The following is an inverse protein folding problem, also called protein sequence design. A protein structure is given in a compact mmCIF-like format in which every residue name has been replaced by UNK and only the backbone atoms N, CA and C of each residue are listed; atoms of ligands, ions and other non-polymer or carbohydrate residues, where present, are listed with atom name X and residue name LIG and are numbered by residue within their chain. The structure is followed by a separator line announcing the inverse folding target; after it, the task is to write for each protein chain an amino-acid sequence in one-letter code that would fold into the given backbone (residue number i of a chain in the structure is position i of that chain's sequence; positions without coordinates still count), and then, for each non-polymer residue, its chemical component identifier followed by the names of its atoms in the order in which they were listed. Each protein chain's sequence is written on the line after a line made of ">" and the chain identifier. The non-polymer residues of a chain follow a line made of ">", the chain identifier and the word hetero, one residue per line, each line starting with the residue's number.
data_IF_977329787186
#
_entry.id   IF_977329787186
#
_cell.length_a   1.000
_cell.length_b   1.000
_cell.length_c   1.000
_cell.angle_alpha   90.00
_cell.angle_beta   90.00
_cell.angle_gamma   90.00
#
_symmetry.space_group_name_H-M   'P 1'
#
loop_
_entity.id
_entity.type
_entity.pdbx_description
1 polymer ?
#
# COMPACT_ATOMS: atom_id res chain seq x y z
N UNK A 1 -7.00 -29.74 8.65
CA UNK A 1 -5.32 -29.84 7.77
C UNK A 1 -4.47 -29.81 8.86
N UNK A 2 -4.19 -30.63 9.75
CA UNK A 2 -3.26 -30.65 10.94
C UNK A 2 -1.92 -30.56 10.54
N UNK A 3 -1.69 -28.99 11.30
CA UNK A 3 0.31 -28.69 11.44
C UNK A 3 0.60 -29.86 12.23
N UNK A 4 1.70 -30.54 11.09
CA UNK A 4 2.49 -31.67 11.25
C UNK A 4 3.75 -31.10 11.38
N UNK A 5 4.31 -31.85 12.61
CA UNK A 5 6.23 -31.19 13.19
C UNK A 5 6.51 -31.82 14.58
N UNK A 6 5.80 -31.87 15.64
CA UNK A 6 6.29 -32.86 16.80
C UNK A 6 6.67 -33.94 16.62
N UNK A 7 7.52 -34.68 16.48
CA UNK A 7 7.99 -35.96 17.01
C UNK A 7 8.38 -36.17 18.51
N UNK A 8 7.68 -37.37 19.13
CA UNK A 8 7.52 -38.06 20.65
C UNK A 8 8.54 -39.07 20.21
N UNK A 9 9.78 -39.14 20.49
CA UNK A 9 10.42 -39.92 20.74
C UNK A 9 10.65 -40.61 22.26
N UNK A 10 10.02 -41.23 23.06
CA UNK A 10 9.42 -41.50 24.16
C UNK A 10 11.21 -42.51 24.52
N UNK A 11 11.95 -41.50 25.49
CA UNK A 11 12.38 -42.24 26.49
C UNK A 11 13.89 -41.23 26.79
N UNK A 12 13.95 -40.01 27.47
CA UNK A 12 14.72 -40.07 28.42
C UNK A 12 14.57 -39.29 29.93
N UNK A 13 15.01 -39.38 31.08
CA UNK A 13 14.35 -38.86 32.46
C UNK A 13 13.86 -37.23 31.95
N UNK A 14 13.02 -36.45 32.51
CA UNK A 14 12.36 -35.33 32.41
C UNK A 14 13.71 -34.29 33.53
N UNK A 15 14.23 -33.39 32.75
CA UNK A 15 14.72 -32.50 32.86
C UNK A 15 13.40 -31.23 33.42
N UNK A 16 13.76 -30.05 34.65
CA UNK A 16 13.16 -29.46 35.02
C UNK A 16 11.76 -28.93 34.41
N UNK A 17 10.91 -29.26 33.88
CA UNK A 17 9.72 -28.81 33.17
C UNK A 17 10.25 -27.67 31.54
N UNK A 18 10.44 -28.46 30.92
CA UNK A 18 11.03 -28.14 29.60
C UNK A 18 9.51 -27.64 28.83
N UNK A 19 9.39 -26.39 29.29
CA UNK A 19 7.87 -25.91 28.53
C UNK A 19 8.55 -25.80 26.89
N UNK A 20 7.25 -26.36 26.21
CA UNK A 20 7.20 -26.39 25.13
C UNK A 20 7.53 -24.97 24.42
N UNK A 21 8.96 -24.97 23.25
CA UNK A 21 9.32 -23.62 23.03
C UNK A 21 8.60 -23.65 21.51
N UNK A 22 8.10 -22.58 21.06
CA UNK A 22 7.61 -22.77 19.40
C UNK A 22 9.05 -21.28 18.88
N UNK A 23 9.44 -22.34 17.99
CA UNK A 23 10.58 -22.11 17.20
C UNK A 23 9.76 -21.59 15.74
N UNK A 24 10.23 -20.10 15.33
CA UNK A 24 9.72 -20.26 14.14
C UNK A 24 10.54 -20.82 12.93
N UNK A 25 9.89 -21.12 12.13
CA UNK A 25 10.79 -22.00 10.36
C UNK A 25 11.36 -20.74 10.20
N UNK A 26 12.27 -20.95 9.32
CA UNK A 26 12.73 -20.42 7.78
C UNK A 26 12.21 -18.66 7.60
N UNK A 27 10.88 -19.08 6.88
CA UNK A 27 9.97 -18.14 6.18
C UNK A 27 9.75 -16.89 7.27
N UNK A 28 9.20 -18.10 8.73
CA UNK A 28 8.61 -16.72 9.64
C UNK A 28 9.71 -15.92 10.27
N UNK A 29 10.90 -16.49 10.49
CA UNK A 29 12.00 -15.70 10.72
C UNK A 29 12.71 -14.98 10.20
N UNK A 30 12.50 -14.99 8.98
CA UNK A 30 12.88 -13.80 8.23
C UNK A 30 11.91 -12.87 7.60
N UNK A 31 10.92 -12.84 7.80
CA UNK A 31 9.94 -11.88 7.84
C UNK A 31 9.67 -11.36 8.98
N UNK A 32 10.06 -11.86 10.02
CA UNK A 32 10.01 -10.94 11.64
C UNK A 32 11.05 -10.45 11.74
N UNK A 33 12.55 -10.77 10.66
CA UNK A 33 13.31 -9.82 10.79
C UNK A 33 13.27 -8.80 9.68
N UNK A 34 12.82 -8.89 8.83
CA UNK A 34 12.45 -7.90 7.62
C UNK A 34 11.41 -6.84 8.20
N UNK A 35 10.82 -7.03 9.37
CA UNK A 35 9.36 -5.90 9.80
C UNK A 35 9.72 -5.62 11.01
N UNK A 36 11.31 -6.46 11.76
CA UNK A 36 12.06 -5.79 12.93
C UNK A 36 13.12 -4.59 12.20
N UNK A 37 13.71 -4.77 11.13
CA UNK A 37 15.08 -4.45 10.59
C UNK A 37 14.64 -4.25 8.91
N UNK A 38 13.29 -2.87 8.62
CA UNK A 38 13.20 -2.61 7.09
C UNK A 38 14.61 -2.48 6.18
N UNK A 39 15.39 -1.77 6.49
CA UNK A 39 16.80 -1.21 6.49
C UNK A 39 17.83 -2.22 5.81
N UNK A 40 16.98 -4.05 6.07
CA UNK A 40 17.67 -5.05 5.11
C UNK A 40 16.51 -5.61 4.33
N UNK A 41 15.74 -5.37 4.13
CA UNK A 41 14.99 -5.46 2.74
C UNK A 41 15.97 -5.26 1.46
N UNK A 42 15.40 -6.22 0.61
CA UNK A 42 15.93 -6.38 -0.69
C UNK A 42 15.79 -4.57 -0.91
N UNK A 43 16.80 -3.99 -1.76
CA UNK A 43 16.17 -2.90 -2.62
C UNK A 43 15.45 -3.16 -3.70
N UNK A 44 14.11 -2.19 -3.33
CA UNK A 44 13.33 -1.81 -3.87
C UNK A 44 13.04 -0.26 -4.30
N UNK A 45 13.73 -0.26 -5.52
CA UNK A 45 13.62 1.20 -5.97
C UNK A 45 12.82 1.82 -7.40
N UNK A 46 11.75 2.95 -7.05
CA UNK A 46 10.86 3.51 -8.83
C UNK A 46 11.84 3.57 -9.56
N UNK A 47 13.22 3.49 -9.77
CA UNK A 47 13.67 3.85 -10.77
C UNK A 47 13.80 5.41 -11.27
N UNK A 48 14.16 5.38 -12.70
CA UNK A 48 13.66 6.83 -13.18
C UNK A 48 12.10 6.74 -13.80
N UNK A 49 11.36 6.07 -13.30
CA UNK A 49 9.81 6.39 -13.10
C UNK A 49 9.72 7.33 -11.79
N UNK A 50 9.89 7.67 -11.24
CA UNK A 50 10.23 8.48 -9.83
C UNK A 50 11.28 9.83 -9.82
N UNK A 51 10.43 10.52 -10.58
CA UNK A 51 11.30 11.81 -11.04
C UNK A 51 11.36 13.07 -9.85
N UNK A 52 12.13 12.42 -8.44
CA UNK A 52 12.72 12.70 -7.85
C UNK A 52 13.86 11.98 -7.05
N UNK A 53 14.33 12.48 -6.19
CA UNK A 53 15.28 11.33 -5.37
C UNK A 53 14.69 11.17 -4.20
N UNK A 54 14.50 10.23 -3.31
CA UNK A 54 14.54 9.81 -2.19
C UNK A 54 15.34 10.03 -1.28
N UNK A 55 15.04 10.70 0.05
CA UNK A 55 15.66 10.67 1.05
C UNK A 55 16.49 9.24 1.53
N UNK A 56 17.16 9.11 2.54
CA UNK A 56 17.51 7.85 3.10
C UNK A 56 16.50 7.06 4.05
N UNK A 57 15.85 8.31 5.01
CA UNK A 57 14.99 7.43 5.86
C UNK A 57 13.42 6.96 5.36
N UNK A 58 13.08 8.04 3.75
CA UNK A 58 11.95 7.60 2.43
C UNK A 58 12.28 6.75 1.82
N UNK A 59 13.40 6.07 1.89
CA UNK A 59 13.75 4.61 1.08
C UNK A 59 13.11 3.64 1.82
N UNK A 60 13.89 3.74 3.22
CA UNK A 60 13.51 2.77 4.54
C UNK A 60 11.59 2.61 4.66
N UNK A 61 11.10 3.65 4.74
CA UNK A 61 9.75 3.74 4.61
C UNK A 61 8.93 3.26 3.50
N UNK A 62 9.77 3.33 2.33
CA UNK A 62 9.21 2.51 1.45
C UNK A 62 8.97 1.23 1.08
N UNK A 63 10.38 0.86 1.65
CA UNK A 63 10.50 -0.83 1.67
C UNK A 63 10.07 -1.25 3.08
N UNK A 64 9.51 -0.53 4.02
CA UNK A 64 8.84 -0.94 5.14
C UNK A 64 7.21 -1.18 4.23
N UNK A 65 6.65 -0.21 3.58
CA UNK A 65 5.48 -0.34 3.41
C UNK A 65 5.37 -1.40 1.88
N UNK A 66 6.01 -1.79 1.18
CA UNK A 66 6.40 -2.60 0.19
C UNK A 66 5.82 -4.46 0.93
N UNK A 67 6.66 -4.54 1.80
CA UNK A 67 6.73 -5.32 2.71
C UNK A 67 5.60 -6.04 3.25
N UNK A 68 4.78 -4.64 3.97
CA UNK A 68 3.55 -4.64 4.35
C UNK A 68 2.76 -5.15 3.41
N UNK A 69 2.55 -4.47 2.73
CA UNK A 69 2.04 -4.77 1.27
C UNK A 69 1.78 -6.07 0.55
N UNK A 70 3.21 -6.49 0.17
CA UNK A 70 3.18 -8.04 -0.06
C UNK A 70 2.89 -9.26 0.78
N UNK A 71 3.03 -9.00 2.42
CA UNK A 71 2.36 -9.76 3.34
C UNK A 71 1.11 -9.26 3.13
N UNK A 72 -0.03 -8.73 2.81
CA UNK A 72 -1.45 -8.67 2.95
C UNK A 72 -1.47 -7.81 3.62
N UNK A 73 -0.63 -7.07 4.94
CA UNK A 73 -0.72 -6.43 5.87
C UNK A 73 -1.53 -4.73 5.85
N UNK A 74 -2.21 -3.68 6.81
CA UNK A 74 -2.13 -2.60 6.51
C UNK A 74 -0.79 -2.01 7.21
N UNK A 75 -0.60 -0.74 7.00
CA UNK A 75 0.00 0.56 7.14
C UNK A 75 -0.20 1.13 7.52
N UNK A 76 0.32 2.05 8.91
CA UNK A 76 -0.36 3.65 9.45
C UNK A 76 0.80 4.36 9.53
N UNK A 77 1.39 5.21 7.84
CA UNK A 77 2.37 6.06 7.64
C UNK A 77 2.09 7.29 8.83
N UNK A 78 2.60 6.88 10.10
CA UNK A 78 2.44 8.23 10.88
C UNK A 78 3.67 9.38 11.01
N UNK A 79 4.32 9.45 10.09
CA UNK A 79 5.70 10.48 10.13
C UNK A 79 5.11 11.77 10.57
N UNK A 80 6.26 12.89 10.89
CA UNK A 80 5.61 14.05 11.03
C UNK A 80 5.37 14.78 10.21
N UNK A 81 4.48 15.53 10.25
CA UNK A 81 4.42 16.45 8.72
C UNK A 81 5.69 16.61 8.22
N UNK A 82 5.68 17.28 7.23
CA UNK A 82 6.88 17.70 6.09
C UNK A 82 8.12 16.62 5.56
N UNK A 83 8.14 15.61 6.95
CA UNK A 83 8.26 14.13 6.41
C UNK A 83 8.53 13.57 4.58
N UNK A 84 7.83 14.01 3.84
CA UNK A 84 7.19 13.53 2.60
C UNK A 84 6.57 12.16 2.27
N UNK A 85 5.39 11.78 3.46
CA UNK A 85 4.60 11.33 3.67
C UNK A 85 3.96 10.48 1.79
N UNK A 86 3.67 11.74 1.11
CA UNK A 86 2.91 11.57 0.13
C UNK A 86 3.99 10.85 -0.80
N UNK A 87 5.64 11.48 -1.45
CA UNK A 87 6.41 11.03 -2.09
C UNK A 87 6.70 9.59 -1.48
N UNK A 88 6.64 9.41 -0.76
CA UNK A 88 6.81 7.72 -0.10
C UNK A 88 5.74 6.71 -0.33
N UNK A 89 4.67 7.42 -0.58
CA UNK A 89 3.23 6.78 -1.06
C UNK A 89 3.45 6.53 -2.36
N UNK A 90 3.42 7.55 -3.64
CA UNK A 90 3.48 7.53 -4.89
C UNK A 90 4.91 6.53 -5.48
N UNK A 91 6.17 6.73 -4.60
CA UNK A 91 7.00 5.93 -4.97
C UNK A 91 6.35 4.17 -4.35
N UNK A 92 5.66 4.29 -3.34
CA UNK A 92 5.41 3.04 -3.29
C UNK A 92 3.91 2.19 -4.56
N UNK A 93 3.76 3.33 -4.86
CA UNK A 93 2.71 3.09 -6.07
C UNK A 93 3.04 2.98 -7.47
N UNK A 94 4.16 3.13 -7.83
CA UNK A 94 5.38 2.98 -8.48
C UNK A 94 5.80 1.75 -8.79
N UNK A 95 6.71 1.22 -7.35
CA UNK A 95 6.98 -0.33 -7.25
C UNK A 95 6.28 -1.42 -7.14
N UNK A 96 4.74 -0.95 -7.26
CA UNK A 96 3.70 -1.94 -7.10
C UNK A 96 3.52 -1.73 -8.20
N UNK A 97 3.28 -1.06 -9.23
CA UNK A 97 2.89 -1.11 -10.46
C UNK A 97 2.96 -2.40 -11.33
N UNK A 98 1.99 -3.11 -12.02
CA UNK A 98 1.80 -4.05 -12.32
C UNK A 98 1.14 -4.11 -13.85
N UNK A 99 0.97 -4.79 -14.84
CA UNK A 99 0.74 -4.61 -15.98
C UNK A 99 -0.83 -4.18 -15.67
N UNK A 100 -1.34 -3.08 -16.26
CA UNK A 100 -2.79 -2.58 -16.28
C UNK A 100 -3.74 -3.67 -16.47
N UNK A 101 -3.82 -4.64 -17.53
CA UNK A 101 -4.70 -5.01 -17.73
C UNK A 101 -5.33 -6.19 -16.54
N UNK A 102 -3.90 -6.47 -15.94
CA UNK A 102 -4.04 -7.88 -14.93
C UNK A 102 -3.97 -7.21 -13.66
N UNK A 103 -4.34 -6.22 -13.17
CA UNK A 103 -4.56 -5.27 -11.97
C UNK A 103 -5.50 -4.46 -11.57
N UNK A 104 -6.80 -4.61 -10.83
CA UNK A 104 -7.04 -3.16 -10.39
C UNK A 104 -6.70 -2.06 -10.33
N UNK A 105 -7.28 -0.74 -10.87
CA UNK A 105 -6.34 0.34 -10.11
C UNK A 105 -6.22 0.78 -8.18
N UNK A 106 -5.40 1.44 -7.95
CA UNK A 106 -5.61 1.87 -6.59
C UNK A 106 -7.02 3.13 -6.53
N UNK A 107 -7.06 2.98 -5.10
CA UNK A 107 -7.87 4.46 -4.48
C UNK A 107 -7.21 4.89 -3.63
N UNK A 108 -7.10 6.40 -3.69
CA UNK A 108 -6.71 7.50 -2.78
C UNK A 108 -8.26 8.41 -2.50
N UNK A 109 -8.04 8.12 -0.94
CA UNK A 109 -9.14 9.08 -0.16
C UNK A 109 -8.85 10.15 0.61
N UNK A 110 -8.96 11.09 0.53
CA UNK A 110 -8.07 12.43 0.97
C UNK A 110 -9.37 13.08 1.03
N UNK A 111 -9.19 14.40 2.21
CA UNK A 111 -9.76 15.50 2.35
C UNK A 111 -9.64 16.53 1.23
N UNK A 112 -11.57 16.85 0.60
CA UNK A 112 -11.35 17.29 -0.53
C UNK A 112 -10.16 18.94 -0.53
N UNK A 113 -10.11 19.12 -0.19
CA UNK A 113 -8.85 20.65 0.20
C UNK A 113 -7.24 20.11 -0.66
N UNK A 114 -6.96 18.63 -0.39
CA UNK A 114 -5.77 18.23 -0.74
C UNK A 114 -5.72 17.05 -1.75
N UNK A 115 -7.12 17.39 -2.72
CA UNK A 115 -6.79 16.44 -3.95
C UNK A 115 -5.98 17.22 -5.02
N UNK A 116 -5.95 18.48 -4.73
CA UNK A 116 -5.31 19.28 -5.58
C UNK A 116 -3.80 18.73 -5.74
N UNK A 117 -2.86 19.48 -4.63
CA UNK A 117 -2.09 18.89 -4.21
C UNK A 117 -1.45 17.62 -4.36
N UNK A 118 -2.43 16.69 -4.00
CA UNK A 118 -2.11 15.68 -4.78
C UNK A 118 -1.86 15.36 -6.13
N UNK A 119 -2.79 16.24 -6.87
CA UNK A 119 -2.44 15.91 -8.63
C UNK A 119 -1.44 16.45 -9.08
N UNK A 120 -0.81 17.68 -8.64
CA UNK A 120 0.23 18.38 -8.82
C UNK A 120 1.31 17.28 -8.19
N UNK A 121 1.53 16.92 -7.18
CA UNK A 121 2.96 15.98 -6.68
C UNK A 121 2.77 15.14 -7.75
N UNK A 122 1.55 14.18 -7.75
CA UNK A 122 1.58 13.08 -8.94
C UNK A 122 2.37 13.72 -10.57
N UNK A 123 1.78 14.77 -10.53
CA UNK A 123 2.24 15.21 -12.54
C UNK A 123 3.69 15.44 -12.18
N UNK A 124 4.21 15.73 -10.63
CA UNK A 124 5.24 16.39 -11.07
C UNK A 124 6.95 14.90 -10.63
N UNK A 125 6.21 14.13 -9.71
CA UNK A 125 7.21 13.22 -9.33
C UNK A 125 6.62 11.66 -10.58
N UNK A 126 5.44 11.51 -10.41
CA UNK A 126 4.87 10.13 -11.07
C UNK A 126 4.35 10.34 -12.47
N UNK A 127 4.53 11.48 -13.25
CA UNK A 127 3.92 11.81 -14.61
C UNK A 127 3.42 10.39 -15.28
N UNK A 128 4.16 9.16 -15.50
CA UNK A 128 4.01 7.45 -16.14
C UNK A 128 2.43 7.21 -15.54
N UNK A 129 2.13 7.80 -13.96
CA UNK A 129 0.70 6.90 -13.71
C UNK A 129 -0.50 7.76 -14.69
N UNK A 130 -1.03 7.03 -14.42
CA UNK A 130 -2.75 7.05 -14.83
C UNK A 130 -3.48 7.45 -14.27
N UNK A 131 -3.75 8.74 -14.03
CA UNK A 131 -4.63 8.96 -12.22
C UNK A 131 -6.12 9.41 -13.26
N UNK A 132 -7.39 8.89 -12.63
CA UNK A 132 -8.10 9.93 -12.51
C UNK A 132 -8.60 10.62 -11.14
N UNK A 133 -9.19 11.87 -11.47
CA UNK A 133 -10.34 12.31 -10.21
C UNK A 133 -11.73 12.07 -10.28
N UNK A 134 -12.16 11.33 -9.48
CA UNK A 134 -14.07 11.03 -9.00
C UNK A 134 -14.06 11.80 -7.73
N UNK A 135 -14.12 13.24 -8.36
CA UNK A 135 -14.96 14.55 -7.84
C UNK A 135 -15.58 15.73 -8.37
N UNK A 136 -16.36 16.12 -7.97
CA UNK A 136 -17.70 16.99 -8.36
C UNK A 136 -16.65 18.12 -9.18
N UNK A 137 -15.81 18.43 -8.55
CA UNK A 137 -14.99 19.63 -9.13
C UNK A 137 -13.89 19.54 -10.28
N UNK A 138 -14.03 18.05 -10.66
CA UNK A 138 -13.41 17.97 -12.21
C UNK A 138 -14.33 17.20 -12.72
N UNK A 139 -15.54 16.66 -12.73
CA UNK A 139 -16.25 16.32 -13.66
C UNK A 139 -17.76 16.46 -13.48
N UNK A 140 -18.57 16.71 -14.18
CA UNK A 140 -20.22 16.92 -14.35
C UNK A 140 -20.76 15.03 -13.38
N UNK A 141 -21.67 15.58 -13.02
CA UNK A 141 -22.08 14.26 -11.58
C UNK A 141 -22.67 13.15 -12.23
N UNK A 142 -23.39 13.40 -12.98
CA UNK A 142 -23.61 12.50 -14.38
C UNK A 142 -22.68 11.46 -14.86
N UNK A 143 -21.44 12.13 -14.86
CA UNK A 143 -20.06 11.46 -15.17
C UNK A 143 -19.43 10.64 -14.17
N UNK A 144 -19.82 11.06 -13.16
CA UNK A 144 -19.38 10.39 -11.96
C UNK A 144 -20.03 9.49 -11.94
N UNK A 145 -20.89 9.31 -11.81
CA UNK A 145 -21.85 8.07 -11.37
C UNK A 145 -22.27 7.12 -12.08
N UNK A 146 -21.96 7.15 -13.67
CA UNK A 146 -21.96 6.92 -15.17
C UNK A 146 -20.54 5.61 -15.13
N UNK A 147 -19.25 5.77 -14.53
CA UNK A 147 -18.30 5.43 -14.65
C UNK A 147 -18.36 3.67 -14.57
N UNK A 148 -18.18 2.79 -15.25
CA UNK A 148 -18.13 1.38 -14.90
C UNK A 148 -16.53 1.07 -15.18
N UNK A 149 -16.55 -0.23 -14.68
CA UNK A 149 -15.45 -1.34 -14.62
C UNK A 149 -14.53 -1.41 -15.83
N UNK A 150 -14.85 -1.11 -16.81
CA UNK A 150 -14.41 -1.31 -18.34
C UNK A 150 -13.65 0.26 -17.99
N UNK A 151 -13.62 1.33 -17.85
CA UNK A 151 -13.44 2.53 -17.83
C UNK A 151 -11.91 2.37 -16.75
N UNK A 152 -11.86 1.71 -16.25
CA UNK A 152 -10.98 1.51 -15.16
C UNK A 152 -9.56 0.90 -15.58
N UNK A 153 -10.09 -0.25 -16.39
CA UNK A 153 -8.91 -1.02 -17.11
C UNK A 153 -7.56 -0.22 -17.56
N UNK A 154 -7.47 1.27 -17.69
CA UNK A 154 -6.36 1.92 -18.04
C UNK A 154 -5.71 2.53 -17.01
N UNK A 155 -6.72 2.86 -16.29
CA UNK A 155 -6.35 3.36 -14.88
C UNK A 155 -5.22 3.17 -13.92
N UNK A 156 -3.77 3.88 -13.34
CA UNK A 156 -3.70 3.39 -12.33
C UNK A 156 -4.09 3.56 -10.53
N UNK A 157 -4.49 4.79 -10.68
CA UNK A 157 -4.82 5.47 -9.38
C UNK A 157 -6.31 6.34 -9.55
N UNK A 158 -7.17 5.85 -9.12
CA UNK A 158 -8.23 6.39 -8.54
C UNK A 158 -8.51 8.12 -7.27
N UNK A 159 -8.54 8.81 -7.44
CA UNK A 159 -8.17 9.91 -6.37
C UNK A 159 -10.05 10.52 -6.42
N UNK A 160 -10.48 10.53 -4.86
CA UNK A 160 -11.41 11.00 -3.89
C UNK A 160 -11.40 11.78 -3.20
N UNK A 161 -12.57 12.33 -2.74
CA UNK A 161 -12.67 12.73 -1.15
C UNK A 161 -13.84 11.90 -0.50
N UNK A 162 -13.79 11.89 0.93
CA UNK A 162 -14.27 11.19 2.05
C UNK A 162 -16.00 11.81 1.53
N UNK A 163 -16.12 13.16 1.60
CA UNK A 163 -17.76 12.75 1.14
C UNK A 163 -18.33 12.56 -0.53
N UNK A 164 -17.42 12.32 -1.25
CA UNK A 164 -17.60 12.34 -2.51
C UNK A 164 -17.88 10.55 -2.36
N UNK A 165 -16.92 10.01 -1.72
CA UNK A 165 -16.54 8.38 -2.13
C UNK A 165 -18.00 7.61 -1.75
N UNK A 166 -18.86 8.29 -0.47
CA UNK A 166 -20.18 7.17 -0.24
C UNK A 166 -21.54 7.63 -1.38
N UNK A 167 -21.38 8.72 -1.96
CA UNK A 167 -22.01 9.38 -2.81
C UNK A 167 -22.09 8.83 -4.58
N UNK A 168 -20.87 7.87 -4.50
CA UNK A 168 -20.53 7.13 -5.59
C UNK A 168 -20.38 5.72 -5.40
N UNK A 169 -21.26 4.94 -5.77
CA UNK A 169 -21.34 3.56 -6.00
C UNK A 169 -20.73 2.56 -6.09
N UNK A 170 -19.73 2.89 -7.42
CA UNK A 170 -18.77 1.87 -8.01
C UNK A 170 -17.31 2.52 -7.16
N UNK A 171 -17.18 3.35 -6.39
CA UNK A 171 -15.91 3.57 -5.54
C UNK A 171 -16.06 2.60 -4.38
N UNK A 172 -17.69 2.14 -3.75
CA UNK A 172 -17.48 1.29 -2.63
C UNK A 172 -17.45 -0.28 -3.65
N UNK A 173 -18.61 -0.33 -4.32
CA UNK A 173 -18.53 -1.57 -4.97
C UNK A 173 -17.14 -1.98 -5.43
N UNK A 174 -16.56 -0.88 -6.09
CA UNK A 174 -15.17 -1.81 -6.89
C UNK A 174 -14.26 -2.53 -5.84
N UNK A 175 -13.52 -3.17 -7.15
CA UNK A 175 -12.07 -3.94 -6.02
C UNK A 175 -10.85 -2.92 -6.24
N UNK A 176 -10.05 -2.97 -5.58
CA UNK A 176 -8.70 -1.80 -5.56
C UNK A 176 -7.82 -2.46 -5.12
N UNK A 177 -6.53 -2.46 -5.71
CA UNK A 177 -5.15 -3.17 -5.45
C UNK A 177 -4.77 -2.58 -4.29
N UNK A 178 -4.40 -1.29 -3.86
CA UNK A 178 -4.31 -0.54 -2.67
C UNK A 178 -5.49 0.20 -2.09
N UNK A 179 -5.48 0.65 -0.96
CA UNK A 179 -6.70 1.63 -0.36
C UNK A 179 -5.65 2.47 -0.06
N UNK A 180 -5.40 4.02 0.07
CA UNK A 180 -4.65 5.31 0.75
C UNK A 180 -5.93 5.60 0.91
N UNK A 181 -5.61 6.32 2.24
CA UNK A 181 -6.65 6.92 2.76
C UNK A 181 -5.50 8.05 3.89
N UNK A 182 -5.38 9.04 3.60
CA UNK A 182 -4.91 10.65 3.80
C UNK A 182 -5.87 11.26 4.74
N UNK A 183 -5.21 11.94 5.91
CA UNK A 183 -5.39 12.32 7.01
C UNK A 183 -6.77 11.81 7.76
N UNK A 184 -6.40 10.40 8.14
CA UNK A 184 -7.70 9.58 8.31
C UNK A 184 -7.89 10.06 10.07
N UNK A 185 -7.38 11.23 10.71
CA UNK A 185 -8.04 11.50 12.08
C UNK A 185 -9.74 11.97 11.88
N UNK A 186 -10.29 11.94 10.41
CA UNK A 186 -11.33 12.59 10.65
C UNK A 186 -12.91 12.09 11.07
#
# INVERSE_FOLDING_TARGET
>A
RLVAGASLAADDAAPPEARPRVVPGPWLAETLAGLRAPDGLAAIEPGEALHARLRPYQEVGVRWLYLLTRLGLGACLADDMGLGKTIQVIALLLVSRRPRAATPPSLLVAPASLLGNWTDELARFAPGLRVRIAHASSMPADRLTATTPPVLRDVDLVITSYGTLPRVPWLTAGSWDLLIVDEAQA
#
